data_IF_078259842060
#
_entry.id   IF_078259842060
#
_cell.length_a   1.000
_cell.length_b   1.000
_cell.length_c   1.000
_cell.angle_alpha   90.00
_cell.angle_beta   90.00
_cell.angle_gamma   90.00
#
_symmetry.space_group_name_H-M   'P 1'
#
loop_
_entity.id
_entity.type
_entity.pdbx_description
1 polymer ?
#
# COMPACT_ATOMS: atom_id res chain seq x y z
N UNK A 1 10.42 3.33 30.43
CA UNK A 1 9.80 4.07 30.25
C UNK A 1 9.37 4.07 29.36
N UNK A 2 7.95 4.20 29.01
CA UNK A 2 6.74 4.31 28.23
C UNK A 2 7.41 5.41 27.05
N UNK A 3 7.14 5.00 25.83
CA UNK A 3 7.53 6.13 25.09
C UNK A 3 6.62 7.28 24.93
N UNK A 4 7.18 8.83 24.51
CA UNK A 4 5.98 9.59 24.27
C UNK A 4 5.11 9.76 23.83
N UNK A 5 3.62 10.25 24.45
CA UNK A 5 2.84 10.25 23.09
C UNK A 5 3.15 11.44 22.22
N UNK A 6 3.18 10.87 20.62
CA UNK A 6 3.49 11.92 19.65
C UNK A 6 1.78 12.64 19.15
N UNK A 7 2.70 13.80 18.91
CA UNK A 7 1.31 14.42 18.51
C UNK A 7 1.19 13.73 16.91
N UNK A 8 -0.05 14.02 16.01
CA UNK A 8 -0.14 13.11 14.55
C UNK A 8 -1.42 14.34 14.36
N UNK A 9 -1.02 14.67 12.85
CA UNK A 9 -1.75 15.48 12.04
C UNK A 9 -2.16 14.77 10.57
N UNK A 10 -3.39 15.12 10.49
CA UNK A 10 -4.11 14.42 9.09
C UNK A 10 -4.28 14.95 7.93
N UNK A 11 -3.03 14.91 6.85
CA UNK A 11 -3.51 15.27 5.94
C UNK A 11 -4.79 15.31 5.15
N UNK A 12 -5.67 15.93 4.75
CA UNK A 12 -7.11 16.04 4.16
C UNK A 12 -8.17 15.65 5.39
N UNK A 13 -9.46 16.27 5.00
CA UNK A 13 -10.30 15.74 5.77
C UNK A 13 -11.53 14.82 5.53
N UNK A 14 -11.26 14.43 3.96
CA UNK A 14 -12.18 13.38 3.66
C UNK A 14 -12.48 11.77 4.22
N UNK A 15 -13.37 11.25 3.75
CA UNK A 15 -13.77 10.06 3.96
C UNK A 15 -12.68 9.22 4.44
N UNK A 16 -11.58 8.52 3.62
CA UNK A 16 -9.95 8.25 4.37
C UNK A 16 -9.30 8.55 5.54
N UNK A 17 -9.76 10.25 5.46
CA UNK A 17 -8.94 11.24 6.83
C UNK A 17 -9.85 10.86 7.87
N UNK A 18 -11.47 10.57 7.71
CA UNK A 18 -12.50 10.51 8.99
C UNK A 18 -12.06 8.87 9.61
N UNK A 19 -12.19 7.99 8.25
CA UNK A 19 -11.78 6.85 9.21
C UNK A 19 -10.26 6.46 9.71
N UNK A 20 -9.42 7.11 8.87
CA UNK A 20 -7.89 7.36 9.74
C UNK A 20 -8.21 7.94 11.14
N UNK A 21 -8.64 8.83 11.60
CA UNK A 21 -8.94 9.59 13.09
C UNK A 21 -9.41 8.42 13.71
N UNK A 22 -10.45 7.72 13.34
CA UNK A 22 -11.23 6.80 13.96
C UNK A 22 -10.73 5.69 13.97
N UNK A 23 -9.73 5.62 13.43
CA UNK A 23 -8.32 4.16 13.86
C UNK A 23 -7.81 4.39 14.88
N UNK A 24 -7.32 5.69 14.93
CA UNK A 24 -6.66 6.63 15.90
C UNK A 24 -6.65 6.86 17.07
N UNK A 25 -8.19 6.66 17.19
CA UNK A 25 -8.80 7.05 18.68
C UNK A 25 -9.73 5.83 19.12
N UNK A 26 -9.34 4.34 18.21
CA UNK A 26 -9.56 2.99 18.79
C UNK A 26 -8.32 2.75 19.28
N UNK A 27 -7.19 2.92 18.49
CA UNK A 27 -6.56 2.40 18.95
C UNK A 27 -5.46 3.16 20.53
N UNK A 28 -5.80 4.24 20.67
CA UNK A 28 -5.68 4.72 21.86
C UNK A 28 -6.46 4.04 23.25
N UNK A 29 -7.96 4.10 22.54
CA UNK A 29 -8.80 3.02 23.75
C UNK A 29 -7.96 1.62 23.93
N UNK A 30 -7.59 1.18 22.64
CA UNK A 30 -6.86 -0.36 23.39
C UNK A 30 -5.30 -0.14 23.90
N UNK A 31 -4.57 0.73 23.92
CA UNK A 31 -3.65 1.34 24.55
C UNK A 31 -3.97 1.35 25.63
N UNK A 32 -4.91 2.20 26.24
CA UNK A 32 -5.69 2.46 27.67
C UNK A 32 -6.31 1.11 28.42
N UNK A 33 -6.93 0.24 27.49
CA UNK A 33 -7.32 -0.74 28.21
C UNK A 33 -6.32 -2.10 28.71
N UNK A 34 -4.78 -1.91 27.92
CA UNK A 34 -3.73 -2.28 27.88
C UNK A 34 -3.05 -1.75 28.97
N UNK A 35 -3.20 -0.89 29.62
CA UNK A 35 -2.91 -0.20 30.65
C UNK A 35 -1.24 0.83 30.52
N UNK A 36 -1.66 0.91 28.55
CA UNK A 36 -0.30 1.92 28.14
C UNK A 36 -0.89 3.05 28.05
N UNK A 37 0.14 3.96 27.73
CA UNK A 37 -0.21 5.81 27.17
C UNK A 37 -0.80 5.26 25.80
N UNK A 38 -1.55 5.64 25.13
CA UNK A 38 -1.65 6.56 23.65
C UNK A 38 -0.74 6.72 22.82
N UNK A 39 -0.33 5.99 21.82
CA UNK A 39 1.23 6.01 20.70
C UNK A 39 0.56 7.65 20.30
N UNK A 40 -0.62 7.69 19.93
CA UNK A 40 -1.14 9.09 19.33
C UNK A 40 -1.48 10.16 19.82
N UNK A 41 -1.44 11.45 19.74
CA UNK A 41 -2.67 12.46 20.31
C UNK A 41 -3.08 13.06 18.84
N UNK A 42 -4.52 13.00 18.63
CA UNK A 42 -4.79 13.80 17.63
C UNK A 42 -4.80 15.00 17.32
N UNK A 43 -4.17 15.40 16.66
CA UNK A 43 -3.92 17.49 16.43
C UNK A 43 -4.95 17.89 15.74
N UNK A 44 -4.97 17.35 14.72
CA UNK A 44 -6.46 17.89 13.57
C UNK A 44 -6.01 17.49 12.37
N UNK A 45 -6.74 17.77 11.60
CA UNK A 45 -6.72 17.94 10.09
C UNK A 45 -6.22 19.07 9.46
N UNK A 46 -5.53 18.67 8.37
CA UNK A 46 -4.89 19.62 7.25
C UNK A 46 -5.12 19.32 6.21
N UNK A 47 -6.59 20.63 5.17
CA UNK A 47 -6.84 20.45 4.05
C UNK A 47 -6.82 21.34 3.35
N UNK A 48 -6.57 21.22 2.12
CA UNK A 48 -6.21 22.48 1.16
C UNK A 48 -7.89 23.00 0.90
N UNK A 49 -8.86 22.26 0.92
CA UNK A 49 -9.87 23.41 1.00
C UNK A 49 -10.39 24.50 2.29
N UNK A 50 -9.92 25.43 1.66
CA UNK A 50 -10.36 26.86 2.61
C UNK A 50 -11.30 26.79 2.77
N UNK A 51 -12.90 26.57 2.14
CA UNK A 51 -13.99 26.16 2.73
C UNK A 51 -14.15 25.23 4.32
N UNK A 52 -13.32 24.78 4.59
CA UNK A 52 -13.25 23.56 5.63
C UNK A 52 -11.97 24.03 6.72
N UNK A 53 -11.62 25.59 6.44
CA UNK A 53 -10.42 25.49 7.58
C UNK A 53 -11.77 26.10 8.65
N UNK A 54 -11.17 25.66 9.93
CA UNK A 54 -11.64 26.42 11.07
C UNK A 54 -13.46 25.29 11.52
N UNK A 55 -13.50 24.17 10.53
CA UNK A 55 -14.47 23.48 10.90
C UNK A 55 -14.39 22.23 11.69
N UNK A 56 -15.00 21.64 12.20
CA UNK A 56 -15.20 20.53 12.85
C UNK A 56 -15.74 19.50 12.23
N UNK A 57 -14.54 18.38 11.85
CA UNK A 57 -14.99 16.65 11.31
C UNK A 57 -15.02 16.18 12.29
N UNK A 58 -16.18 15.48 12.51
CA UNK A 58 -15.89 14.12 13.35
C UNK A 58 -15.48 14.27 14.97
N UNK A 59 -15.07 15.74 15.07
CA UNK A 59 -14.66 16.11 16.79
C UNK A 59 -12.97 16.37 16.60
N UNK A 60 -12.82 16.38 14.98
CA UNK A 60 -11.44 17.25 14.76
C UNK A 60 -11.34 18.19 13.75
N UNK A 61 -10.53 19.42 14.48
CA UNK A 61 -10.67 20.63 13.79
C UNK A 61 -9.53 20.27 12.65
N UNK A 62 -10.64 20.90 11.48
CA UNK A 62 -9.44 21.46 10.27
C UNK A 62 -8.81 22.76 10.54
N UNK A 63 -7.52 22.54 10.58
CA UNK A 63 -6.31 23.20 11.48
C UNK A 63 -6.11 24.59 10.29
N UNK A 64 -6.00 24.35 8.85
CA UNK A 64 -5.62 24.91 7.87
C UNK A 64 -4.79 24.06 6.50
N UNK A 65 -4.74 24.88 5.76
CA UNK A 65 -3.79 24.37 4.39
C UNK A 65 -2.89 23.22 4.55
N UNK A 66 -2.95 22.22 3.54
CA UNK A 66 -2.00 20.53 4.04
C UNK A 66 -0.02 21.59 4.51
N UNK A 67 0.04 22.60 3.68
CA UNK A 67 1.30 23.43 4.34
C UNK A 67 1.82 23.93 5.80
N UNK A 68 0.73 23.76 6.41
CA UNK A 68 0.74 23.64 8.10
C UNK A 68 1.92 22.67 8.55
N UNK A 69 1.73 21.89 7.98
CA UNK A 69 3.04 20.61 8.24
C UNK A 69 3.98 21.30 8.54
N UNK A 70 4.85 21.63 8.12
CA UNK A 70 5.59 22.98 8.07
C UNK A 70 5.86 23.87 9.43
N UNK A 71 4.72 23.76 9.97
CA UNK A 71 4.86 25.12 11.36
C UNK A 71 5.18 24.21 12.66
N UNK A 72 4.39 22.31 12.40
CA UNK A 72 4.63 22.02 13.27
C UNK A 72 5.92 20.55 13.15
N UNK A 73 7.46 20.72 13.42
CA UNK A 73 8.35 19.98 13.16
C UNK A 73 8.42 19.04 13.74
N UNK A 74 7.94 18.94 14.83
CA UNK A 74 7.78 17.43 15.88
C UNK A 74 6.61 17.15 15.82
N UNK A 75 5.38 17.12 15.14
CA UNK A 75 3.95 16.30 14.69
C UNK A 75 4.41 15.21 13.77
N UNK A 76 3.96 14.06 13.66
CA UNK A 76 4.33 12.71 13.29
C UNK A 76 2.57 13.37 11.67
N UNK A 77 2.77 12.75 10.92
CA UNK A 77 2.14 13.11 9.68
C UNK A 77 1.56 12.01 8.98
N UNK A 78 0.14 11.94 8.42
CA UNK A 78 -0.48 10.94 8.25
C UNK A 78 -1.06 11.54 6.59
N UNK A 79 -1.20 11.00 5.28
CA UNK A 79 -1.72 11.36 3.96
C UNK A 79 -3.00 11.03 3.96
N UNK A 80 -3.90 11.19 4.24
CA UNK A 80 -5.27 10.52 3.84
C UNK A 80 -6.46 11.32 2.87
N UNK A 81 -5.82 11.39 1.59
CA UNK A 81 -6.08 11.79 0.90
C UNK A 81 -6.42 10.48 -0.89
N UNK A 82 -7.03 10.85 -1.39
CA UNK A 82 -7.68 9.81 -2.70
C UNK A 82 -9.11 9.71 -2.80
N UNK A 83 -9.27 9.25 -4.23
CA UNK A 83 -10.48 9.08 -4.54
C UNK A 83 -10.51 7.90 -5.72
N UNK A 84 -11.16 6.83 -6.46
CA UNK A 84 -11.12 6.12 -7.20
C UNK A 84 -11.25 7.16 -9.08
N UNK A 85 -11.24 8.40 -9.09
CA UNK A 85 -11.75 9.21 -9.47
C UNK A 85 -9.98 9.96 -9.64
N UNK A 86 -9.09 10.24 -8.69
CA UNK A 86 -7.69 10.50 -8.99
C UNK A 86 -7.11 9.96 -7.79
N UNK A 87 -6.04 8.46 -7.67
CA UNK A 87 -5.62 7.93 -6.42
C UNK A 87 -4.32 8.12 -6.74
N UNK A 88 -3.86 9.15 -7.37
CA UNK A 88 -2.57 9.50 -7.76
C UNK A 88 -2.24 10.62 -7.09
N UNK A 89 -3.56 11.31 -6.27
CA UNK A 89 -3.27 12.95 -5.51
C UNK A 89 -2.44 12.60 -4.46
N UNK A 90 -2.27 11.60 -3.72
CA UNK A 90 -1.74 11.30 -2.13
C UNK A 90 -0.25 11.49 -2.83
N UNK A 91 0.79 10.62 -3.65
CA UNK A 91 1.78 10.75 -4.38
C UNK A 91 2.36 12.05 -4.35
N UNK A 92 1.35 12.85 -5.76
CA UNK A 92 1.83 14.43 -5.71
C UNK A 92 2.17 14.99 -4.30
N UNK A 93 0.34 14.90 -3.51
CA UNK A 93 0.91 16.15 -2.38
C UNK A 93 2.03 15.34 -1.35
N UNK A 94 2.36 14.02 -1.00
CA UNK A 94 4.00 13.52 -0.62
C UNK A 94 4.67 14.14 -0.80
N UNK A 95 4.73 14.18 -2.34
CA UNK A 95 6.07 14.94 -3.13
C UNK A 95 6.37 16.19 -2.81
N UNK A 96 4.88 16.82 -2.71
CA UNK A 96 4.65 18.35 -2.72
C UNK A 96 5.41 18.66 -0.88
N UNK A 97 4.64 17.98 -0.34
CA UNK A 97 5.21 18.25 1.21
C UNK A 97 6.72 18.30 1.20
N UNK A 98 7.31 17.30 0.44
CA UNK A 98 8.85 16.79 1.05
C UNK A 98 9.65 16.35 2.33
N UNK A 99 8.90 16.12 3.12
CA UNK A 99 8.67 15.72 4.68
C UNK A 99 10.22 14.36 4.20
N UNK A 100 10.96 13.96 5.60
CA UNK A 100 11.66 13.32 5.38
C UNK A 100 11.03 11.88 5.91
N UNK A 101 11.12 10.87 5.75
CA UNK A 101 10.55 9.66 5.51
C UNK A 101 10.19 8.96 6.97
N UNK A 102 10.59 9.23 8.14
CA UNK A 102 10.68 9.11 9.71
C UNK A 102 9.29 9.64 10.12
N UNK A 103 8.97 11.49 9.60
CA UNK A 103 7.58 12.04 9.20
C UNK A 103 6.84 10.91 9.54
N UNK A 104 6.80 10.61 8.57
CA UNK A 104 5.29 9.92 8.18
C UNK A 104 4.74 8.33 9.27
N UNK A 105 3.59 8.65 10.02
CA UNK A 105 2.70 7.63 10.36
C UNK A 105 2.59 6.47 9.52
N UNK A 106 2.67 5.14 10.75
CA UNK A 106 2.12 4.13 10.05
C UNK A 106 0.96 3.91 11.12
N UNK A 107 -0.01 3.88 10.92
CA UNK A 107 -1.58 4.18 11.23
C UNK A 107 -2.04 2.44 11.12
N UNK A 108 -2.40 1.73 12.24
CA UNK A 108 -2.52 0.03 12.38
C UNK A 108 -3.95 0.21 12.92
N UNK A 109 -5.16 0.03 12.41
CA UNK A 109 -6.51 -0.36 13.55
C UNK A 109 -6.03 -1.25 14.33
N UNK A 110 -6.53 -1.40 15.86
CA UNK A 110 -6.38 -2.65 16.71
C UNK A 110 -7.04 -4.15 16.38
N UNK A 111 -7.91 -4.12 15.39
CA UNK A 111 -8.33 -5.54 15.08
C UNK A 111 -7.67 -6.15 13.69
N UNK A 112 -6.46 -4.94 12.81
CA UNK A 112 -6.16 -5.54 11.81
C UNK A 112 -4.87 -6.60 12.78
N UNK A 113 -5.12 -7.88 11.43
CA UNK A 113 -4.13 -8.91 11.90
C UNK A 113 -2.76 -8.85 11.37
N UNK A 114 -1.72 -8.50 11.97
CA UNK A 114 -0.48 -8.17 10.62
C UNK A 114 0.47 -9.56 11.31
N UNK A 115 0.81 -9.96 10.83
CA UNK A 115 1.48 -11.50 11.15
C UNK A 115 3.24 -10.39 11.21
N UNK A 116 4.03 -11.07 12.38
CA UNK A 116 5.21 -10.77 12.84
C UNK A 116 6.34 -10.78 11.72
N UNK A 117 6.34 -11.48 10.48
CA UNK A 117 7.26 -11.75 9.48
C UNK A 117 6.64 -10.73 8.47
N UNK A 118 5.77 -10.03 8.44
CA UNK A 118 5.28 -8.60 7.44
C UNK A 118 5.71 -7.40 7.93
N UNK A 119 6.00 -7.08 6.99
CA UNK A 119 6.40 -5.65 6.64
C UNK A 119 5.58 -4.58 6.25
N UNK A 120 5.41 -3.05 6.88
CA UNK A 120 4.99 -2.11 6.60
C UNK A 120 5.40 -0.56 6.46
N UNK A 121 5.61 -0.33 5.15
CA UNK A 121 6.29 1.30 5.17
C UNK A 121 5.90 2.26 5.93
N UNK A 122 6.16 3.53 5.47
CA UNK A 122 5.98 4.41 6.54
C UNK A 122 4.58 5.52 5.68
N UNK A 123 3.71 6.02 6.97
CA UNK A 123 2.35 6.75 5.96
C UNK A 123 1.83 5.83 5.64
N UNK A 124 2.19 4.11 5.99
CA UNK A 124 0.72 3.59 5.14
C UNK A 124 -0.29 3.69 6.57
N UNK A 125 -1.66 3.15 5.80
CA UNK A 125 -2.48 3.00 7.22
C UNK A 125 -3.47 1.60 6.93
N UNK A 126 -3.81 1.01 7.82
CA UNK A 126 -3.98 -0.30 7.70
C UNK A 126 -5.34 -0.09 8.40
N UNK A 127 -7.02 -0.75 8.00
CA UNK A 127 -7.78 -0.10 8.81
C UNK A 127 -8.58 -1.21 9.57
N UNK A 128 -9.68 -1.52 10.22
CA UNK A 128 -10.52 -2.52 10.69
C UNK A 128 -10.24 -3.64 9.92
N UNK A 129 -9.94 -5.06 10.94
CA UNK A 129 -9.71 -6.42 10.24
C UNK A 129 -9.26 -6.42 8.84
N UNK A 130 -7.92 -5.98 8.69
CA UNK A 130 -7.41 -6.34 7.67
C UNK A 130 -6.46 -7.32 7.82
N UNK A 131 -6.22 -8.56 7.18
CA UNK A 131 -5.41 -10.02 7.31
C UNK A 131 -3.88 -9.55 6.83
N UNK A 132 -2.79 -9.75 7.16
CA UNK A 132 -1.55 -9.98 6.52
C UNK A 132 -0.83 -11.24 7.14
N UNK A 133 -1.49 -12.23 6.38
CA UNK A 133 -0.67 -13.53 6.29
C UNK A 133 0.96 -13.90 7.15
N UNK A 134 1.96 -13.61 6.06
CA UNK A 134 2.73 -14.33 6.23
C UNK A 134 4.07 -13.96 4.84
N UNK A 135 4.92 -13.29 5.53
CA UNK A 135 5.99 -12.37 4.71
C UNK A 135 5.15 -11.32 3.57
N UNK A 136 4.36 -10.69 4.16
CA UNK A 136 3.93 -9.56 3.30
C UNK A 136 4.57 -8.01 3.12
N UNK A 137 4.63 -7.76 2.43
CA UNK A 137 5.43 -6.35 2.35
C UNK A 137 4.57 -5.50 1.53
N UNK A 138 4.38 -4.32 2.52
CA UNK A 138 3.60 -3.23 2.24
C UNK A 138 4.92 -1.99 1.86
N UNK A 139 4.69 -1.20 0.92
CA UNK A 139 5.35 -0.18 1.00
C UNK A 139 5.14 1.28 1.34
N UNK A 140 5.15 2.47 0.94
CA UNK A 140 4.84 3.77 2.03
C UNK A 140 3.99 4.43 1.41
N UNK A 141 3.00 4.48 2.45
CA UNK A 141 1.62 5.80 1.88
C UNK A 141 0.43 4.60 1.27
N UNK A 142 0.78 3.47 1.26
CA UNK A 142 -0.48 2.77 1.47
C UNK A 142 -1.55 2.31 2.10
N UNK A 143 -2.44 2.79 1.46
CA UNK A 143 -4.02 2.68 2.00
C UNK A 143 -4.46 1.17 1.65
N UNK A 144 -5.02 0.29 3.05
CA UNK A 144 -5.55 -0.83 2.91
C UNK A 144 -6.86 -0.20 4.22
N UNK A 145 -8.10 -0.33 3.62
CA UNK A 145 -9.20 -0.43 3.67
C UNK A 145 -9.82 -1.64 4.56
N UNK A 146 -10.81 -1.45 4.99
CA UNK A 146 -11.31 -2.43 5.95
C UNK A 146 -11.38 -4.08 5.36
N UNK A 147 -11.26 -4.88 6.20
CA UNK A 147 -11.51 -6.10 5.55
C UNK A 147 -10.83 -6.45 4.64
N UNK A 148 -9.98 -5.92 4.38
CA UNK A 148 -8.44 -6.69 2.77
C UNK A 148 -7.83 -7.76 3.39
N UNK A 149 -7.95 -8.84 2.57
CA UNK A 149 -7.07 -9.86 2.68
C UNK A 149 -5.96 -9.84 2.03
N UNK A 150 -4.56 -9.77 2.53
CA UNK A 150 -2.96 -10.13 1.74
C UNK A 150 -2.43 -11.43 1.94
N UNK A 151 -2.55 -12.44 1.34
CA UNK A 151 -1.85 -14.05 1.71
C UNK A 151 -1.02 -13.83 1.53
N UNK A 152 0.59 -14.81 2.01
CA UNK A 152 1.37 -14.96 1.59
C UNK A 152 2.26 -14.35 0.13
N UNK A 153 3.59 -13.71 0.70
CA UNK A 153 4.39 -13.35 -0.47
C UNK A 153 4.02 -12.32 -1.13
N UNK A 154 2.96 -11.61 -0.55
CA UNK A 154 2.20 -10.68 -1.21
C UNK A 154 3.20 -9.67 -1.28
N UNK A 155 3.23 -8.69 -2.32
CA UNK A 155 4.24 -6.83 -2.47
C UNK A 155 2.77 -6.07 -2.44
N UNK A 156 3.16 -5.65 -1.98
CA UNK A 156 2.35 -4.24 -2.40
C UNK A 156 3.27 -2.84 -2.79
N UNK A 157 3.47 -1.97 -3.75
CA UNK A 157 4.42 -0.62 -4.23
C UNK A 157 3.68 0.60 -3.10
N UNK A 158 4.64 1.21 -2.94
CA UNK A 158 4.20 2.73 -2.62
C UNK A 158 2.88 3.39 -2.73
N UNK A 159 1.78 4.08 -2.00
CA UNK A 159 0.87 4.52 -2.57
C UNK A 159 -0.34 3.78 -3.54
N UNK A 160 0.05 2.47 -3.21
CA UNK A 160 -1.25 1.87 -3.48
C UNK A 160 -2.37 2.19 -2.75
N UNK A 161 -3.37 1.44 -3.42
CA UNK A 161 -5.10 1.90 -2.47
C UNK A 161 -5.96 0.20 -2.78
N UNK A 162 -5.76 -0.22 -1.92
CA UNK A 162 -6.64 -1.16 -1.55
C UNK A 162 -7.94 -0.99 -0.88
N UNK A 163 -8.91 -1.42 -1.80
CA UNK A 163 -10.44 -1.04 -1.20
C UNK A 163 -11.00 -1.88 -0.24
N UNK A 164 -12.06 -1.81 0.21
CA UNK A 164 -12.49 -2.51 1.36
C UNK A 164 -12.67 -3.82 1.02
N UNK A 165 -12.89 -4.88 1.60
CA UNK A 165 -13.00 -6.83 1.29
C UNK A 165 -11.90 -6.93 0.33
N UNK A 166 -11.15 -6.31 -0.50
CA UNK A 166 -10.39 -6.88 -1.41
C UNK A 166 -9.77 -8.64 -0.76
N UNK A 167 -9.61 -9.30 -1.46
CA UNK A 167 -8.93 -10.42 -1.23
C UNK A 167 -7.63 -10.33 -2.66
N UNK A 168 -5.99 -10.61 -1.87
CA UNK A 168 -5.12 -11.01 -2.72
C UNK A 168 -4.77 -12.97 -2.34
N UNK A 169 -5.02 -13.48 -3.78
CA UNK A 169 -4.34 -14.76 -3.43
C UNK A 169 -2.65 -14.40 -3.40
N UNK A 170 -2.23 -15.49 -2.69
CA UNK A 170 -0.38 -15.74 -2.89
C UNK A 170 0.59 -14.88 -3.98
N UNK A 171 1.11 -14.38 -3.33
CA UNK A 171 2.45 -13.76 -4.13
C UNK A 171 2.33 -12.62 -5.17
N UNK A 172 0.66 -12.47 -5.14
CA UNK A 172 0.32 -11.13 -5.90
C UNK A 172 1.20 -9.54 -5.79
N UNK A 173 1.60 -9.19 -6.60
CA UNK A 173 2.25 -7.75 -6.98
C UNK A 173 1.10 -6.46 -7.25
N UNK A 174 1.10 -5.83 -6.72
CA UNK A 174 0.67 -4.48 -6.54
C UNK A 174 1.68 -3.64 -6.89
N UNK A 175 1.52 -2.97 -8.25
CA UNK A 175 2.75 -1.87 -8.93
C UNK A 175 2.54 -0.86 -7.91
N UNK A 176 3.46 0.08 -7.70
CA UNK A 176 3.46 2.13 -7.39
C UNK A 176 2.04 1.94 -7.55
N UNK A 177 1.51 2.75 -6.71
CA UNK A 177 -0.20 3.39 -7.09
C UNK A 177 -1.33 2.82 -7.72
N UNK A 178 -0.85 1.63 -7.51
CA UNK A 178 -2.35 0.47 -8.14
C UNK A 178 -3.27 0.77 -7.15
N UNK A 179 -4.57 0.86 -7.85
CA UNK A 179 -5.82 0.58 -7.02
C UNK A 179 -6.25 -0.33 -7.18
N UNK A 180 -6.65 -1.35 -6.13
CA UNK A 180 -7.91 -2.96 -6.03
C UNK A 180 -9.07 -1.90 -5.75
N UNK A 181 -10.15 -2.28 -6.51
CA UNK A 181 -11.55 -1.91 -6.27
C UNK A 181 -11.99 -2.33 -5.11
N UNK A 182 -12.91 -2.23 -4.34
CA UNK A 182 -13.73 -2.63 -3.21
C UNK A 182 -14.23 -4.21 -3.44
N UNK A 183 -14.11 -5.43 -2.46
CA UNK A 183 -14.34 -6.41 -2.89
C UNK A 183 -13.97 -6.69 -4.42
N UNK A 184 -12.73 -6.84 -5.06
CA UNK A 184 -11.97 -7.55 -6.03
C UNK A 184 -11.78 -8.59 -5.18
N UNK A 185 -11.26 -9.79 -5.90
CA UNK A 185 -10.49 -10.67 -5.99
C UNK A 185 -9.25 -10.84 -6.63
N UNK A 186 -8.57 -10.88 -6.47
CA UNK A 186 -6.69 -11.06 -7.30
C UNK A 186 -6.53 -12.76 -7.10
N UNK A 187 -6.40 -13.26 -8.58
CA UNK A 187 -5.64 -14.93 -8.08
C UNK A 187 -4.44 -14.44 -7.75
N UNK A 188 -3.07 -15.83 -7.22
CA UNK A 188 -1.89 -15.89 -6.72
C UNK A 188 -1.22 -15.51 -8.42
N UNK A 189 -0.50 -14.84 -7.68
CA UNK A 189 1.04 -14.83 -8.41
C UNK A 189 0.29 -13.99 -9.61
N UNK A 190 -0.08 -13.25 -9.68
CA UNK A 190 -1.11 -11.88 -10.44
C UNK A 190 -0.30 -10.63 -10.08
N UNK A 191 0.46 -9.90 -11.03
CA UNK A 191 0.53 -8.62 -11.25
C UNK A 191 -0.47 -7.39 -11.43
N UNK A 192 -0.92 -6.65 -10.78
CA UNK A 192 -1.43 -5.81 -10.79
C UNK A 192 -1.04 -4.04 -11.00
N UNK A 193 -0.27 -3.92 -12.24
CA UNK A 193 0.41 -2.83 -12.77
C UNK A 193 0.22 -1.65 -12.21
N UNK A 194 1.38 -0.79 -12.22
CA UNK A 194 1.75 0.44 -11.38
C UNK A 194 0.87 1.61 -12.16
N UNK A 195 0.31 2.07 -11.24
CA UNK A 195 -0.72 3.37 -11.82
C UNK A 195 -2.06 2.39 -12.06
N UNK A 196 -2.38 1.31 -12.44
CA UNK A 196 -3.68 0.46 -12.90
C UNK A 196 -4.22 0.51 -11.79
N UNK A 197 -6.24 0.55 -12.31
CA UNK A 197 -7.19 0.22 -11.72
C UNK A 197 -8.16 -1.09 -12.05
N UNK A 198 -8.25 -2.07 -10.77
CA UNK A 198 -9.09 -2.68 -11.14
C UNK A 198 -10.81 -2.54 -10.18
N UNK A 199 -11.67 -2.78 -11.41
CA UNK A 199 -13.16 -2.18 -10.40
C UNK A 199 -13.30 -3.22 -9.21
N UNK A 200 -14.17 -2.38 -8.78
CA UNK A 200 -15.17 -2.59 -7.77
C UNK A 200 -16.21 -4.15 -8.05
N UNK A 201 -15.54 -5.18 -7.25
CA UNK A 201 -16.10 -6.29 -7.68
C UNK A 201 -15.31 -7.20 -8.44
N UNK A 202 -14.47 -6.93 -8.83
CA UNK A 202 -13.32 -7.34 -10.35
C UNK A 202 -12.63 -8.78 -9.57
N UNK A 203 -12.68 -10.20 -10.81
CA UNK A 203 -12.58 -11.19 -10.46
C UNK A 203 -11.21 -11.31 -11.59
N UNK A 204 -10.03 -10.83 -11.05
CA UNK A 204 -8.53 -10.22 -11.93
C UNK A 204 -7.67 -11.81 -11.56
N UNK A 205 -8.07 -12.52 -13.04
CA UNK A 205 -7.43 -13.88 -13.23
C UNK A 205 -6.35 -13.88 -14.31
N UNK A 206 -5.57 -12.39 -14.80
CA UNK A 206 -4.48 -12.22 -15.55
C UNK A 206 -3.79 -10.71 -14.73
N UNK A 207 -2.59 -11.16 -15.30
CA UNK A 207 -1.42 -9.59 -15.04
C UNK A 207 -1.98 -8.43 -15.96
N UNK A 208 -2.63 -7.26 -14.94
CA UNK A 208 -3.04 -6.02 -15.37
C UNK A 208 -1.82 -5.39 -15.53
N UNK A 209 -1.42 -4.65 -17.01
CA UNK A 209 -0.97 -4.09 -17.63
C UNK A 209 -0.91 -2.46 -16.62
N UNK A 210 0.40 -1.87 -16.57
CA UNK A 210 0.91 -0.65 -15.69
C UNK A 210 -0.29 0.52 -16.47
N UNK A 211 -0.61 1.21 -15.86
CA UNK A 211 -1.84 2.95 -16.39
C UNK A 211 -2.89 2.03 -17.29
N UNK A 212 -3.66 0.72 -17.19
CA UNK A 212 -4.63 0.50 -17.29
C UNK A 212 -5.71 0.05 -16.37
N UNK A 213 -7.04 0.20 -17.30
CA UNK A 213 -8.11 -0.18 -16.47
C UNK A 213 -8.80 -1.34 -16.23
N UNK A 214 -9.29 -2.16 -15.56
CA UNK A 214 -9.60 -3.14 -15.95
C UNK A 214 -10.83 -3.84 -14.64
N UNK A 215 -12.28 -4.01 -14.98
CA UNK A 215 -13.11 -4.41 -14.54
C UNK A 215 -14.06 -5.78 -15.08
N UNK A 216 -14.73 -6.38 -14.19
CA UNK A 216 -15.82 -6.96 -14.25
C UNK A 216 -15.57 -8.88 -13.91
N UNK A 217 -16.20 -10.07 -14.25
CA UNK A 217 -15.66 -11.32 -13.66
C UNK A 217 -16.06 -12.34 -15.12
N UNK A 218 -14.92 -12.38 -15.30
CA UNK A 218 -13.49 -12.27 -15.22
C UNK A 218 -13.26 -10.87 -15.77
N UNK A 219 -12.58 -10.29 -15.25
CA UNK A 219 -11.95 -8.92 -15.56
C UNK A 219 -11.06 -8.72 -16.67
N UNK A 220 -11.42 -7.76 -17.45
CA UNK A 220 -11.37 -7.34 -18.78
C UNK A 220 -10.83 -6.06 -18.84
N UNK A 221 -9.76 -5.26 -19.72
CA UNK A 221 -9.30 -4.33 -19.91
C UNK A 221 -10.44 -3.58 -20.23
N UNK A 222 -10.88 -2.26 -19.87
CA UNK A 222 -11.98 -1.67 -20.52
C UNK A 222 -11.33 -0.26 -20.65
N UNK A 223 -10.21 0.39 -20.31
CA UNK A 223 -9.58 1.62 -21.09
C UNK A 223 -8.12 1.72 -20.30
N UNK A 224 -7.90 2.72 -20.89
CA UNK A 224 -6.52 3.50 -19.90
C UNK A 224 -7.06 3.75 -18.73
N UNK A 225 -6.00 4.09 -17.57
CA UNK A 225 -6.09 5.11 -16.56
C UNK A 225 -5.98 6.41 -16.75
N UNK A 226 -6.63 7.20 -15.72
CA UNK A 226 -6.78 8.39 -15.76
C UNK A 226 -5.49 9.83 -16.01
N UNK A 227 -5.68 10.73 -16.37
CA UNK A 227 -4.23 11.30 -16.83
C UNK A 227 -3.62 11.52 -15.50
N UNK A 228 -4.16 11.84 -14.69
CA UNK A 228 -2.88 12.15 -12.98
C UNK A 228 -2.37 10.64 -13.08
N UNK A 229 -2.54 10.12 -13.25
CA UNK A 229 -2.30 8.49 -12.57
C UNK A 229 -1.42 8.00 -14.10
N UNK A 230 -1.48 8.44 -15.08
CA UNK A 230 -0.43 8.02 -16.62
C UNK A 230 0.85 9.37 -16.14
N UNK A 231 0.53 10.50 -15.88
CA UNK A 231 1.33 11.51 -15.42
C UNK A 231 2.45 10.86 -14.35
N UNK A 232 1.76 10.27 -13.23
CA UNK A 232 2.82 9.49 -11.93
C UNK A 232 3.66 8.58 -12.81
N UNK A 233 2.72 7.37 -14.01
CA UNK A 233 3.56 6.64 -14.51
C UNK A 233 4.64 6.83 -15.19
N UNK A 234 4.56 8.09 -16.32
CA UNK A 234 5.47 8.59 -16.80
C UNK A 234 6.65 9.69 -15.68
N UNK A 235 6.46 10.07 -15.09
CA UNK A 235 7.44 10.41 -13.61
C UNK A 235 7.99 9.21 -12.87
N UNK A 236 7.82 7.95 -12.98
CA UNK A 236 8.17 6.94 -12.16
C UNK A 236 9.12 6.10 -13.94
N UNK A 237 9.21 6.62 -14.81
CA UNK A 237 10.17 6.32 -15.55
C UNK A 237 9.78 4.83 -16.67
N UNK A 238 8.02 4.70 -16.20
CA UNK A 238 7.72 3.17 -16.94
C UNK A 238 6.29 3.59 -17.84
N UNK A 239 6.13 2.56 -19.41
CA UNK A 239 5.18 2.52 -19.99
C UNK A 239 4.14 2.05 -19.42
N UNK A 240 2.66 2.84 -20.31
CA UNK A 240 1.77 2.02 -20.26
C UNK A 240 1.13 1.22 -21.02
N UNK A 241 0.97 -0.33 -20.56
CA UNK A 241 0.60 -1.06 -21.63
C UNK A 241 1.44 -2.47 -21.28
N UNK A 242 3.15 -2.02 -20.60
CA UNK A 242 3.90 -2.92 -20.91
C UNK A 242 4.14 -4.19 -19.60
N UNK A 243 3.76 -5.03 -19.52
CA UNK A 243 3.38 -6.16 -18.53
C UNK A 243 5.28 -6.25 -18.09
N UNK A 244 5.45 -6.36 -16.96
CA UNK A 244 6.35 -6.70 -15.95
C UNK A 244 6.52 -7.81 -16.13
N UNK A 245 8.40 -8.19 -16.72
CA UNK A 245 8.94 -9.07 -16.44
C UNK A 245 8.87 -10.17 -15.97
N UNK A 246 7.87 -11.12 -15.62
CA UNK A 246 8.14 -12.27 -14.67
C UNK A 246 9.57 -12.21 -14.15
N UNK A 247 9.70 -11.83 -13.03
CA UNK A 247 11.14 -12.10 -12.38
C UNK A 247 10.51 -13.80 -11.37
N UNK A 248 11.63 -14.34 -11.92
CA UNK A 248 11.42 -15.83 -12.02
C UNK A 248 12.17 -15.82 -10.54
N UNK A 249 11.82 -16.22 -9.80
CA UNK A 249 11.78 -16.49 -8.19
C UNK A 249 13.97 -16.41 -8.03
N UNK A 250 14.46 -16.67 -7.00
CA UNK A 250 15.74 -16.63 -6.48
C UNK A 250 15.92 -17.92 -7.16
N UNK A 251 17.04 -18.05 -8.13
CA UNK A 251 17.53 -18.69 -9.18
C UNK A 251 18.70 -19.50 -7.73
N UNK A 252 17.90 -20.93 -7.86
CA UNK A 252 19.23 -21.93 -6.92
C UNK A 252 20.08 -21.75 -7.77
N UNK A 253 21.45 -20.76 -8.14
CA UNK A 253 22.33 -20.85 -8.65
C UNK A 253 22.87 -22.27 -8.67
N UNK A 254 22.26 -23.18 -9.79
CA UNK A 254 23.58 -24.20 -10.02
C UNK A 254 24.62 -23.32 -10.86
N UNK A 255 26.05 -23.71 -10.91
CA UNK A 255 26.99 -23.22 -11.64
C UNK A 255 27.58 -23.99 -12.54
N UNK A 256 28.33 -22.90 -13.04
CA UNK A 256 28.52 -23.77 -14.67
C UNK A 256 28.75 -25.17 -14.55
N UNK A 257 28.13 -26.17 -15.35
CA UNK A 257 28.84 -27.40 -15.92
C UNK A 257 30.01 -27.43 -16.69
N UNK A 258 30.70 -27.51 -15.82
CA UNK A 258 32.25 -28.39 -16.58
C UNK A 258 32.27 -29.36 -16.84
N UNK A 259 31.96 -29.78 -18.18
CA UNK A 259 32.74 -30.97 -18.81
C UNK A 259 33.44 -30.87 -18.58
N UNK A 260 34.04 -32.38 -18.01
CA UNK A 260 35.24 -33.45 -17.92
C UNK A 260 34.85 -34.98 -18.86
N UNK A 261 35.28 -34.77 -19.56
CA UNK A 261 35.73 -36.25 -20.20
C UNK A 261 36.05 -36.87 -19.89
N UNK A 262 35.88 -37.72 -19.11
CA UNK A 262 36.53 -39.03 -18.79
C UNK A 262 36.07 -40.26 -19.28
N UNK A 263 37.06 -40.80 -20.54
CA UNK A 263 37.61 -42.02 -21.25
C UNK A 263 37.93 -42.64 -20.24
N UNK A 264 36.92 -44.23 -19.57
CA UNK A 264 37.37 -45.39 -19.01
C UNK A 264 37.39 -46.45 -20.54
N UNK A 265 38.80 -46.03 -20.86
CA UNK A 265 38.94 -47.88 -21.05
C UNK A 265 39.62 -48.77 -20.55
N UNK A 266 39.21 -49.67 -20.32
CA UNK A 266 39.50 -50.74 -19.38
C UNK A 266 39.21 -52.28 -20.53
N UNK A 267 39.86 -52.86 -21.34
CA UNK A 267 39.59 -54.35 -21.70
C UNK A 267 40.87 -55.06 -20.86
N UNK A 268 40.54 -56.04 -20.43
CA UNK A 268 41.13 -57.31 -20.61
C UNK A 268 40.59 -58.37 -20.28
N UNK A 269 40.64 -59.16 -21.47
CA UNK A 269 40.55 -61.01 -21.82
C UNK A 269 41.45 -61.47 -20.25
N UNK A 270 40.68 -62.55 -20.57
CA UNK A 270 41.36 -64.06 -20.19
C UNK A 270 41.08 -65.02 -19.56
N UNK A 271 40.64 -66.02 -19.70
CA UNK A 271 39.52 -67.36 -18.98
C UNK A 271 38.61 -67.79 -19.68
#
# INVERSE_FOLDING_TARGET
MTAPTESLLIVGAGGFARETAQAVRDTAAADRERGRAPRWRLAGHLDDDSALHGRDVDGVPVLGGSELVHRSPDARVVVCVGSPRDYAVRARLVRRLALPEDRYATVVHPTAAVSASSVLGPGSVLLAHCVLTAAVRVGAHVAVMPHAVLTHDDTVGDFATIASGVRLGGGVRLGRGAYVGAGALVRENTTVGAWSLTGMGSTVLADVPPGEVWAGSPARRLRAAGGPALDELRADGAQPGQVPGRRTGPGTGTGPETAMSTKTRMGSTVG
#
